data_IF_554242390356
#
_entry.id   IF_554242390356
#
_cell.length_a   1.000
_cell.length_b   1.000
_cell.length_c   1.000
_cell.angle_alpha   90.00
_cell.angle_beta   90.00
_cell.angle_gamma   90.00
#
_symmetry.space_group_name_H-M   'P 1'
#
loop_
_entity.id
_entity.type
_entity.pdbx_description
1 polymer ?
#
# COMPACT_ATOMS: atom_id res chain seq x y z
N UNK A 1 -21.47 17.95 -54.42
CA UNK A 1 -20.23 19.17 -53.99
C UNK A 1 -20.79 20.44 -53.13
N UNK A 2 -20.69 20.38 -51.93
CA UNK A 2 -21.33 22.00 -51.66
C UNK A 2 -22.58 22.30 -50.56
N UNK A 3 -22.74 21.56 -49.86
CA UNK A 3 -23.87 21.74 -48.48
C UNK A 3 -23.00 22.35 -47.31
N UNK A 4 -21.54 22.34 -47.36
CA UNK A 4 -21.09 22.26 -45.78
C UNK A 4 -20.62 23.79 -45.65
N UNK A 5 -20.46 24.75 -47.21
CA UNK A 5 -19.89 25.76 -47.03
C UNK A 5 -20.85 26.78 -46.99
N UNK A 6 -22.42 26.94 -46.63
CA UNK A 6 -23.02 27.57 -46.67
C UNK A 6 -23.49 28.15 -44.62
N UNK A 7 -22.81 27.16 -44.16
CA UNK A 7 -23.34 27.40 -42.55
C UNK A 7 -22.10 27.98 -41.80
N UNK A 8 -21.44 28.20 -42.19
CA UNK A 8 -19.82 29.34 -42.10
C UNK A 8 -20.12 31.04 -41.98
N UNK A 9 -20.77 31.16 -42.83
CA UNK A 9 -20.64 32.72 -43.01
C UNK A 9 -22.14 33.58 -43.21
N UNK A 10 -22.34 33.44 -41.39
CA UNK A 10 -23.89 34.06 -41.85
C UNK A 10 -24.14 35.09 -39.87
N UNK A 11 -23.38 36.08 -39.93
CA UNK A 11 -23.67 36.34 -38.29
C UNK A 11 -23.13 37.36 -37.70
N UNK A 12 -23.29 38.40 -38.24
CA UNK A 12 -23.26 39.72 -37.55
C UNK A 12 -21.98 40.21 -36.51
N UNK A 13 -21.20 40.92 -37.27
CA UNK A 13 -20.39 42.38 -36.88
C UNK A 13 -21.42 43.04 -36.09
N UNK A 14 -21.68 42.94 -34.57
CA UNK A 14 -21.98 43.92 -33.64
C UNK A 14 -22.43 43.50 -32.30
N UNK A 15 -21.49 43.12 -31.77
CA UNK A 15 -21.16 42.83 -30.21
C UNK A 15 -20.09 42.40 -30.03
N UNK A 16 -18.88 43.48 -29.74
CA UNK A 16 -17.61 42.46 -29.49
C UNK A 16 -17.55 42.81 -27.92
N UNK A 17 -17.27 42.34 -26.69
CA UNK A 17 -17.39 42.48 -25.62
C UNK A 17 -16.04 43.07 -25.61
N UNK A 18 -15.54 43.96 -24.54
CA UNK A 18 -14.52 44.54 -24.46
C UNK A 18 -13.43 43.21 -23.85
N UNK A 19 -12.45 42.98 -24.07
CA UNK A 19 -11.49 42.07 -22.98
C UNK A 19 -11.99 42.38 -21.60
N UNK A 20 -12.47 41.79 -21.15
CA UNK A 20 -11.94 41.25 -19.71
C UNK A 20 -10.32 40.81 -19.33
N UNK A 21 -9.64 41.89 -19.05
CA UNK A 21 -8.42 41.74 -18.56
C UNK A 21 -8.43 40.66 -17.36
N UNK A 22 -8.71 39.30 -17.34
CA UNK A 22 -8.30 38.99 -16.52
C UNK A 22 -7.05 38.52 -15.28
N UNK A 23 -7.22 39.57 -14.11
CA UNK A 23 -6.10 39.59 -13.42
C UNK A 23 -5.49 38.41 -12.97
N UNK A 24 -4.19 37.69 -13.52
CA UNK A 24 -3.89 36.78 -13.73
C UNK A 24 -3.70 36.47 -11.70
N UNK A 25 -4.55 35.60 -10.90
CA UNK A 25 -4.13 35.01 -9.86
C UNK A 25 -2.86 34.81 -9.83
N UNK A 26 -2.02 35.00 -8.98
CA UNK A 26 -0.70 34.93 -8.53
C UNK A 26 -0.41 33.48 -8.65
N UNK A 27 0.58 32.58 -10.03
CA UNK A 27 0.49 31.13 -9.84
C UNK A 27 1.49 31.23 -8.46
N UNK A 28 0.49 30.45 -7.26
CA UNK A 28 1.69 30.00 -5.93
C UNK A 28 2.02 29.15 -6.62
N UNK A 29 3.61 29.29 -6.87
CA UNK A 29 4.61 28.12 -6.86
C UNK A 29 4.40 27.67 -5.81
N UNK A 30 4.34 26.40 -6.81
CA UNK A 30 4.03 25.15 -4.99
C UNK A 30 5.15 24.57 -5.68
N UNK A 31 6.33 24.95 -4.12
CA UNK A 31 7.62 24.61 -4.11
C UNK A 31 7.38 23.11 -3.52
N UNK A 32 8.40 22.36 -4.40
CA UNK A 32 7.74 20.48 -3.52
C UNK A 32 7.85 20.37 -2.70
N UNK A 33 7.35 19.76 -2.17
CA UNK A 33 7.50 19.64 -0.95
C UNK A 33 8.79 18.60 -0.22
N UNK A 34 9.35 18.52 0.83
CA UNK A 34 10.41 17.82 1.39
C UNK A 34 9.89 16.32 1.62
N UNK A 35 10.97 15.57 1.61
CA UNK A 35 10.36 14.10 2.49
C UNK A 35 9.88 14.05 3.86
N UNK A 36 10.48 15.09 4.26
CA UNK A 36 10.44 15.33 5.23
C UNK A 36 8.73 16.04 6.00
N UNK A 37 8.34 16.73 4.90
CA UNK A 37 7.39 17.20 5.09
C UNK A 37 6.08 16.64 4.59
N UNK A 38 6.30 15.83 3.96
CA UNK A 38 5.36 14.60 3.50
C UNK A 38 5.48 13.71 4.26
N UNK A 39 6.47 13.09 5.06
CA UNK A 39 6.40 12.39 6.29
C UNK A 39 5.22 12.86 7.28
N UNK A 40 5.53 13.84 7.80
CA UNK A 40 4.83 14.68 8.82
C UNK A 40 3.56 14.88 8.33
N UNK A 41 3.15 15.46 7.30
CA UNK A 41 1.25 15.31 6.41
C UNK A 41 0.92 13.76 6.79
N UNK A 42 1.35 12.66 6.04
CA UNK A 42 1.34 11.34 6.13
C UNK A 42 1.27 11.04 7.57
N UNK A 43 2.05 10.90 8.32
CA UNK A 43 1.66 10.83 10.16
C UNK A 43 0.41 11.41 10.67
N UNK A 44 0.25 13.11 10.11
CA UNK A 44 -1.04 13.46 11.15
C UNK A 44 -2.31 13.04 10.68
N UNK A 45 -2.05 12.76 8.93
CA UNK A 45 -3.23 12.34 8.41
C UNK A 45 -3.77 10.65 8.96
N UNK A 46 -2.58 9.84 9.33
CA UNK A 46 -2.52 8.26 9.72
C UNK A 46 -3.27 8.67 11.54
N UNK A 47 -2.42 9.22 12.43
CA UNK A 47 -3.03 9.31 13.47
C UNK A 47 -4.22 10.54 13.65
N UNK A 48 -5.30 11.22 12.42
CA UNK A 48 -6.00 11.95 13.25
C UNK A 48 -5.64 12.91 14.38
N UNK A 49 -4.17 13.33 14.41
CA UNK A 49 -3.78 13.64 15.33
C UNK A 49 -4.58 15.07 15.93
N UNK A 50 -5.18 14.51 17.54
CA UNK A 50 -5.99 15.65 17.90
C UNK A 50 -4.85 17.26 18.20
N UNK A 51 -5.37 18.38 18.64
CA UNK A 51 -4.50 19.16 19.53
C UNK A 51 -3.93 19.07 20.27
N UNK A 52 -3.58 18.14 21.34
CA UNK A 52 -2.86 18.09 22.32
C UNK A 52 -1.47 17.25 22.09
N UNK A 53 -0.37 17.85 22.02
CA UNK A 53 0.55 17.56 22.07
C UNK A 53 1.48 16.46 23.48
N UNK A 54 1.84 15.26 22.99
CA UNK A 54 2.61 14.88 24.12
C UNK A 54 3.77 15.46 24.53
N UNK A 55 3.95 15.59 25.87
CA UNK A 55 5.51 15.58 26.37
C UNK A 55 6.68 15.15 25.71
N UNK A 56 7.57 15.96 25.83
CA UNK A 56 8.90 15.45 24.65
C UNK A 56 9.36 14.06 25.61
N UNK A 57 9.34 14.09 27.13
CA UNK A 57 9.87 12.76 27.60
C UNK A 57 8.97 11.87 26.71
N UNK A 58 8.00 11.47 27.07
CA UNK A 58 7.25 10.46 26.37
C UNK A 58 7.79 10.72 24.69
N UNK A 59 7.67 11.34 24.08
CA UNK A 59 8.03 11.53 22.53
C UNK A 59 9.52 10.28 22.52
N UNK A 60 10.43 10.73 23.45
CA UNK A 60 12.02 10.31 23.88
C UNK A 60 11.71 9.01 24.48
N UNK A 61 11.13 8.12 25.16
CA UNK A 61 10.79 7.34 25.59
C UNK A 61 10.62 6.34 24.22
N UNK A 62 9.44 6.45 23.41
CA UNK A 62 9.25 5.78 22.32
C UNK A 62 10.18 5.74 21.41
N UNK A 63 11.00 6.57 20.88
CA UNK A 63 12.06 7.01 20.24
C UNK A 63 13.20 5.91 20.53
N UNK A 64 13.53 5.87 22.22
CA UNK A 64 14.41 5.32 22.48
C UNK A 64 14.02 3.42 22.64
N UNK A 65 12.82 3.24 22.79
CA UNK A 65 12.53 2.05 22.60
C UNK A 65 12.40 1.43 21.03
N UNK A 66 12.34 2.47 20.44
CA UNK A 66 11.73 2.26 18.50
C UNK A 66 13.27 1.54 17.97
N UNK A 67 14.64 2.68 18.89
CA UNK A 67 15.40 2.97 18.76
C UNK A 67 16.10 0.96 19.12
N UNK A 68 15.75 0.56 20.08
CA UNK A 68 16.63 -0.48 20.74
C UNK A 68 15.80 -2.09 19.80
N UNK A 69 14.54 -1.63 19.30
CA UNK A 69 14.02 -2.63 18.76
C UNK A 69 14.82 -2.62 17.20
N UNK A 70 15.14 -1.92 16.68
CA UNK A 70 16.19 -1.37 15.42
C UNK A 70 17.54 -2.31 15.61
N UNK A 71 18.16 -2.07 17.23
CA UNK A 71 18.92 -2.80 17.36
C UNK A 71 19.06 -4.31 17.63
N UNK A 72 17.69 -4.48 18.45
CA UNK A 72 17.37 -6.43 18.45
C UNK A 72 16.19 -6.21 17.92
N UNK A 73 16.04 -6.94 16.34
CA UNK A 73 15.23 -7.12 16.10
C UNK A 73 14.15 -8.58 16.04
N UNK A 74 14.89 -9.39 16.77
CA UNK A 74 14.15 -10.43 17.71
C UNK A 74 13.26 -10.31 18.49
N UNK A 75 13.59 -8.99 18.97
CA UNK A 75 12.93 -8.54 20.55
C UNK A 75 11.50 -7.98 19.63
N UNK A 76 11.59 -7.37 18.77
CA UNK A 76 10.33 -6.76 17.50
C UNK A 76 9.33 -7.97 17.27
N UNK A 77 10.16 -9.08 17.11
CA UNK A 77 9.35 -10.04 16.60
C UNK A 77 7.82 -10.68 16.89
N UNK A 78 7.78 -10.23 18.51
CA UNK A 78 6.67 -10.26 19.15
C UNK A 78 5.67 -8.85 18.66
N UNK A 79 6.17 -8.17 18.19
CA UNK A 79 5.17 -7.18 17.49
C UNK A 79 4.45 -7.69 16.30
N UNK A 80 5.04 -8.01 15.72
CA UNK A 80 4.59 -9.05 14.15
C UNK A 80 3.94 -10.25 14.25
N UNK A 81 2.89 -10.59 13.68
CA UNK A 81 2.14 -11.52 13.79
C UNK A 81 3.05 -12.58 12.92
N UNK A 82 2.42 -13.84 13.43
CA UNK A 82 3.10 -15.22 12.56
C UNK A 82 2.64 -15.38 11.05
N UNK A 83 3.23 -15.89 10.23
CA UNK A 83 2.78 -16.05 9.15
C UNK A 83 2.55 -17.35 8.98
N UNK A 84 1.37 -17.33 8.05
CA UNK A 84 0.24 -18.94 8.50
C UNK A 84 1.47 -20.04 7.83
N UNK A 85 1.82 -21.24 8.81
CA UNK A 85 2.48 -22.28 8.31
C UNK A 85 2.35 -22.82 6.62
N UNK A 86 1.33 -22.41 6.29
CA UNK A 86 0.94 -23.08 4.85
C UNK A 86 1.51 -22.48 3.65
N UNK A 87 1.95 -20.96 3.59
CA UNK A 87 2.31 -20.00 2.90
C UNK A 87 3.97 -20.50 2.58
N UNK A 88 4.61 -20.64 3.72
CA UNK A 88 6.12 -21.06 2.98
C UNK A 88 6.11 -22.48 2.32
N UNK A 89 5.41 -22.93 2.98
CA UNK A 89 5.05 -24.52 1.59
C UNK A 89 4.44 -23.96 0.09
N UNK A 90 3.50 -23.18 -0.28
CA UNK A 90 3.00 -22.73 -1.31
C UNK A 90 3.99 -21.96 -1.80
N UNK A 91 4.87 -21.13 -1.20
CA UNK A 91 5.42 -20.28 -1.70
C UNK A 91 6.87 -21.35 -2.56
N UNK A 92 6.98 -22.64 -2.11
CA UNK A 92 8.18 -23.63 -2.30
C UNK A 92 7.61 -24.59 -4.10
N UNK A 93 6.03 -24.87 -3.73
CA UNK A 93 5.44 -25.31 -4.69
C UNK A 93 5.73 -24.50 -5.96
N UNK A 94 5.54 -23.15 -6.10
CA UNK A 94 5.17 -22.22 -6.75
C UNK A 94 6.73 -21.90 -7.78
N UNK A 95 7.98 -22.43 -6.91
CA UNK A 95 9.04 -22.11 -7.22
C UNK A 95 9.83 -24.10 -7.89
N UNK A 96 8.20 -24.41 -7.76
CA UNK A 96 8.79 -26.22 -8.91
C UNK A 96 8.52 -25.61 -10.33
N UNK A 97 9.49 -25.99 -11.31
CA UNK A 97 8.84 -25.72 -12.70
C UNK A 97 8.19 -26.75 -13.14
N UNK A 98 8.22 -27.78 -12.80
CA UNK A 98 7.15 -28.86 -13.02
C UNK A 98 6.21 -28.52 -12.09
N UNK A 99 5.50 -27.54 -11.40
CA UNK A 99 4.23 -27.58 -11.00
C UNK A 99 2.97 -27.92 -11.60
N UNK A 100 2.42 -28.22 -11.52
CA UNK A 100 0.64 -28.25 -12.10
C UNK A 100 -0.59 -28.01 -11.26
N UNK A 101 -1.49 -27.05 -11.90
CA UNK A 101 -2.44 -26.17 -11.57
C UNK A 101 -3.31 -27.14 -10.54
N UNK A 102 -3.22 -28.50 -10.95
CA UNK A 102 -4.44 -29.42 -10.27
C UNK A 102 -3.18 -29.40 -9.02
N UNK A 103 -2.37 -29.71 -8.80
CA UNK A 103 -1.08 -29.92 -7.35
C UNK A 103 -1.27 -28.43 -6.60
N UNK A 104 -1.67 -27.01 -7.55
CA UNK A 104 -1.03 -26.25 -6.59
C UNK A 104 -3.15 -26.15 -6.06
N UNK A 105 -3.71 -26.07 -6.89
CA UNK A 105 -5.03 -26.44 -6.41
C UNK A 105 -5.41 -27.06 -5.18
N UNK A 106 -5.08 -28.28 -5.25
CA UNK A 106 -5.23 -28.85 -4.22
C UNK A 106 -4.92 -28.81 -2.60
N UNK A 107 -3.44 -27.83 -2.96
CA UNK A 107 -3.03 -27.84 -1.70
C UNK A 107 -3.84 -26.39 -1.32
N UNK A 108 -4.42 -25.48 -2.35
CA UNK A 108 -4.91 -24.35 -1.93
C UNK A 108 -6.08 -24.87 -1.21
N UNK A 109 -6.95 -25.43 -1.94
CA UNK A 109 -7.93 -26.22 -1.11
C UNK A 109 -8.00 -26.38 0.18
N UNK A 110 -7.33 -27.04 0.46
CA UNK A 110 -6.67 -27.00 2.16
C UNK A 110 -7.00 -25.49 3.10
N UNK A 111 -7.34 -24.51 2.67
CA UNK A 111 -7.42 -23.06 3.33
C UNK A 111 -8.39 -22.27 2.63
N UNK A 112 -9.68 -22.39 3.43
CA UNK A 112 -10.85 -21.77 2.87
C UNK A 112 -10.24 -20.13 2.30
N UNK A 113 -9.71 -19.89 3.32
CA UNK A 113 -9.57 -18.30 3.10
C UNK A 113 -8.63 -18.01 1.92
N UNK A 114 -7.71 -18.76 1.73
CA UNK A 114 -6.89 -18.88 0.48
C UNK A 114 -7.55 -18.95 -0.64
N UNK A 115 -8.04 -19.71 -0.67
CA UNK A 115 -9.74 -19.98 -2.12
C UNK A 115 -10.11 -18.96 -1.90
N UNK A 116 -11.12 -18.26 -1.03
CA UNK A 116 -11.52 -16.89 -1.29
C UNK A 116 -10.43 -15.75 -2.06
N UNK A 117 -9.49 -15.94 -1.19
CA UNK A 117 -8.18 -14.92 -2.18
C UNK A 117 -8.02 -14.73 -3.52
N UNK A 118 -7.73 -16.23 -3.82
CA UNK A 118 -7.79 -16.60 -5.32
C UNK A 118 -8.68 -16.51 -6.16
N UNK A 119 -9.72 -16.62 -5.63
CA UNK A 119 -10.97 -16.05 -6.73
C UNK A 119 -11.32 -14.68 -7.01
N UNK A 120 -10.81 -14.01 -5.48
CA UNK A 120 -11.13 -12.49 -5.37
C UNK A 120 -10.03 -11.96 -6.02
N UNK A 121 -8.86 -12.39 -6.31
CA UNK A 121 -8.16 -11.72 -7.27
C UNK A 121 -8.15 -11.92 -8.69
N UNK A 122 -8.30 -13.48 -9.04
CA UNK A 122 -8.60 -13.90 -10.35
C UNK A 122 -10.19 -13.28 -11.19
N UNK A 123 -10.87 -12.92 -10.13
CA UNK A 123 -12.46 -11.75 -10.71
C UNK A 123 -11.79 -10.51 -10.67
N UNK A 124 -10.77 -9.61 -10.27
CA UNK A 124 -10.66 -8.45 -10.39
C UNK A 124 -10.53 -7.90 -11.24
N UNK A 125 -11.21 -6.60 -12.28
CA UNK A 125 -11.76 -6.19 -13.43
C UNK A 125 -10.82 -5.65 -14.42
N UNK A 126 -9.08 -5.99 -13.63
CA UNK A 126 -8.04 -5.68 -14.36
C UNK A 126 -7.25 -6.98 -15.23
N UNK A 127 -7.73 -7.64 -14.73
CA UNK A 127 -8.01 -9.73 -15.46
C UNK A 127 -8.92 -9.96 -16.40
N UNK A 128 -10.17 -9.47 -15.97
CA UNK A 128 -11.12 -9.16 -17.07
C UNK A 128 -10.99 -8.55 -18.29
N UNK A 129 -10.86 -7.35 -18.18
CA UNK A 129 -10.31 -6.77 -19.75
C UNK A 129 -9.72 -6.75 -20.18
N UNK A 130 -8.64 -7.77 -19.66
CA UNK A 130 -7.79 -8.51 -20.57
C UNK A 130 -8.14 -9.61 -21.88
N UNK A 131 -9.12 -10.12 -21.57
CA UNK A 131 -9.43 -11.25 -22.20
C UNK A 131 -10.88 -11.16 -22.80
N UNK A 132 -11.36 -9.78 -23.22
CA UNK A 132 -12.54 -10.07 -23.70
C UNK A 132 -14.35 -10.35 -22.75
N UNK A 133 -14.38 -10.14 -22.20
CA UNK A 133 -15.83 -10.70 -21.44
C UNK A 133 -15.97 -11.60 -21.06
N UNK A 134 -14.93 -12.24 -20.10
CA UNK A 134 -15.12 -14.01 -20.14
C UNK A 134 -16.01 -13.93 -18.74
N UNK A 135 -16.85 -14.72 -18.46
CA UNK A 135 -17.57 -14.84 -17.20
C UNK A 135 -16.95 -15.37 -16.54
N UNK A 136 -17.20 -14.26 -14.96
CA UNK A 136 -16.58 -15.05 -13.65
C UNK A 136 -16.35 -16.50 -13.46
N UNK A 137 -14.73 -16.18 -13.39
CA UNK A 137 -14.03 -17.47 -13.07
C UNK A 137 -14.34 -18.22 -11.91
N UNK A 138 -15.05 -19.77 -11.84
CA UNK A 138 -15.26 -20.31 -10.76
C UNK A 138 -14.77 -21.42 -10.61
N UNK A 139 -13.64 -21.75 -11.41
CA UNK A 139 -12.71 -22.74 -11.22
C UNK A 139 -11.70 -22.43 -10.70
N UNK A 140 -10.83 -23.39 -9.59
CA UNK A 140 -9.34 -23.04 -9.34
C UNK A 140 -8.83 -23.29 -10.09
N UNK A 141 -8.46 -24.14 -11.39
CA UNK A 141 -7.60 -24.22 -11.70
C UNK A 141 -7.16 -23.30 -13.03
N UNK A 142 -8.46 -22.99 -13.43
CA UNK A 142 -8.59 -21.62 -14.29
C UNK A 142 -7.91 -20.18 -13.55
N UNK A 143 -8.38 -20.13 -12.44
CA UNK A 143 -7.75 -19.12 -11.59
C UNK A 143 -6.53 -18.98 -11.58
N UNK A 144 -5.40 -20.17 -11.07
CA UNK A 144 -4.41 -20.58 -10.82
C UNK A 144 -3.71 -19.74 -12.46
N UNK A 145 -4.49 -20.47 -13.42
CA UNK A 145 -4.00 -20.41 -14.79
C UNK A 145 -4.11 -18.61 -15.29
N UNK A 146 -5.08 -17.85 -14.93
CA UNK A 146 -5.39 -16.67 -14.97
C UNK A 146 -3.79 -15.85 -14.53
N UNK A 147 -4.06 -15.94 -13.04
CA UNK A 147 -3.19 -15.17 -12.29
C UNK A 147 -1.63 -15.70 -12.54
N UNK A 148 -1.20 -17.02 -13.06
CA UNK A 148 -0.24 -17.38 -13.30
C UNK A 148 0.83 -17.24 -12.20
N UNK A 149 2.06 -17.99 -12.44
CA UNK A 149 3.31 -17.89 -11.31
C UNK A 149 3.65 -17.15 -10.72
N UNK A 150 3.46 -15.75 -10.97
CA UNK A 150 4.20 -14.66 -10.66
C UNK A 150 2.91 -13.93 -9.56
N UNK A 151 1.97 -14.08 -10.50
CA UNK A 151 0.73 -13.74 -9.62
C UNK A 151 -0.16 -14.29 -8.55
N UNK A 152 0.48 -15.45 -8.61
CA UNK A 152 0.24 -16.47 -7.10
C UNK A 152 1.42 -16.10 -6.13
N UNK A 153 2.17 -15.70 -6.51
CA UNK A 153 3.12 -15.87 -5.34
C UNK A 153 3.28 -14.43 -5.29
N UNK A 154 2.76 -13.25 -5.84
CA UNK A 154 2.59 -12.12 -5.17
C UNK A 154 0.95 -11.96 -3.93
N UNK A 155 -0.14 -12.60 -4.60
CA UNK A 155 -0.93 -13.08 -3.77
C UNK A 155 -0.75 -13.71 -2.71
N UNK A 156 -0.19 -14.77 -2.54
CA UNK A 156 0.55 -15.47 -1.75
C UNK A 156 1.28 -14.70 -0.68
N UNK A 157 2.36 -13.68 -0.62
CA UNK A 157 2.67 -12.74 -0.05
C UNK A 157 1.77 -11.82 0.26
N UNK A 158 0.87 -11.54 -0.32
CA UNK A 158 0.05 -10.22 0.12
C UNK A 158 -0.68 -10.67 1.42
N UNK A 159 -0.97 -12.32 1.11
CA UNK A 159 -2.09 -12.90 2.40
C UNK A 159 -1.16 -13.48 3.38
N UNK A 160 0.36 -13.67 3.68
CA UNK A 160 1.02 -13.88 4.15
C UNK A 160 1.06 -12.88 5.56
N UNK A 161 1.68 -11.49 4.66
CA UNK A 161 1.18 -10.23 5.48
C UNK A 161 0.19 -9.91 5.81
N UNK A 162 -1.04 -9.99 5.89
CA UNK A 162 -2.07 -9.77 6.01
C UNK A 162 -2.61 -9.55 7.46
N UNK A 163 -2.15 -10.50 8.00
CA UNK A 163 -1.95 -10.32 9.62
C UNK A 163 -1.62 -9.50 10.71
N UNK A 164 -0.74 -8.82 9.68
CA UNK A 164 -0.17 -7.88 10.15
C UNK A 164 -0.88 -6.41 10.46
N UNK A 165 -1.86 -6.43 9.47
CA UNK A 165 -2.79 -5.35 9.25
C UNK A 165 -4.27 -5.71 10.33
N UNK A 166 -4.28 -6.79 10.72
CA UNK A 166 -5.50 -7.63 11.54
C UNK A 166 -5.43 -7.61 12.90
N UNK A 167 -4.49 -6.70 13.75
CA UNK A 167 -3.62 -6.44 15.01
C UNK A 167 -5.05 -5.78 15.33
N UNK A 168 -5.53 -6.12 16.12
CA UNK A 168 -7.06 -5.33 16.88
C UNK A 168 -6.41 -5.33 18.44
N UNK A 169 -4.99 -4.75 18.67
CA UNK A 169 -4.73 -4.18 20.05
C UNK A 169 -4.54 -2.77 20.12
N UNK A 170 -4.81 -1.94 20.37
CA UNK A 170 -4.82 -0.44 20.58
C UNK A 170 -5.56 0.64 19.54
N UNK A 171 -5.77 1.60 20.43
CA UNK A 171 -6.63 2.51 19.14
C UNK A 171 -6.54 3.19 17.87
N UNK A 172 -5.57 3.22 18.30
CA UNK A 172 -4.23 3.80 16.91
C UNK A 172 -4.01 2.93 16.13
N UNK A 173 -3.27 1.99 16.24
CA UNK A 173 -2.70 0.73 15.06
C UNK A 173 -4.26 0.01 14.70
N UNK A 174 -4.83 0.13 15.11
CA UNK A 174 -6.30 -0.67 14.72
C UNK A 174 -6.74 0.23 13.45
N UNK A 175 -6.54 1.51 13.40
CA UNK A 175 -6.95 2.52 12.68
C UNK A 175 -6.13 2.97 11.74
N UNK A 176 -4.54 2.70 11.84
CA UNK A 176 -3.86 3.58 10.96
C UNK A 176 -3.24 2.24 9.96
N UNK A 177 -3.50 0.65 10.91
CA UNK A 177 -2.67 -0.40 9.91
C UNK A 177 -2.99 -0.38 8.53
N UNK A 178 -4.43 -0.47 8.87
CA UNK A 178 -5.72 -1.27 7.18
C UNK A 178 -4.70 -0.15 6.50
N UNK A 179 -4.91 1.50 6.72
CA UNK A 179 -4.22 2.37 6.06
C UNK A 179 -3.00 2.45 5.22
N UNK A 180 -2.53 2.23 6.35
CA UNK A 180 -0.48 2.00 5.65
C UNK A 180 -0.74 0.47 4.94
N UNK A 181 -1.65 -0.55 4.95
CA UNK A 181 -1.60 -1.28 4.55
C UNK A 181 -1.87 -1.50 3.30
N UNK A 182 -2.89 -0.51 2.70
CA UNK A 182 -3.56 -0.33 1.38
C UNK A 182 -2.75 0.78 0.81
N UNK A 183 -1.51 1.57 1.13
CA UNK A 183 -0.47 2.22 1.12
C UNK A 183 0.44 1.14 0.36
N UNK A 184 1.01 0.22 0.84
CA UNK A 184 2.06 -0.91 1.09
C UNK A 184 1.50 -1.68 -0.56
N UNK A 185 0.35 -2.25 -0.67
CA UNK A 185 -0.40 -3.41 -1.68
C UNK A 185 0.13 -2.20 -3.08
N UNK A 186 -0.30 -0.21 -2.83
CA UNK A 186 -0.03 0.33 -4.42
C UNK A 186 1.27 0.45 -4.62
N UNK A 187 2.46 0.34 -3.40
CA UNK A 187 4.16 0.22 -3.34
C UNK A 187 4.24 -0.45 -4.27
N UNK A 188 3.84 -1.80 -3.72
CA UNK A 188 4.03 -3.33 -4.11
C UNK A 188 4.00 -3.44 -5.24
N UNK A 189 2.45 -3.30 -5.90
CA UNK A 189 2.06 -3.21 -7.30
C UNK A 189 2.84 -2.55 -8.34
N UNK A 190 2.96 -0.89 -8.09
CA UNK A 190 3.73 -0.56 -8.68
C UNK A 190 5.50 -0.17 -8.58
N UNK A 191 5.74 -0.92 -7.74
CA UNK A 191 7.42 -1.33 -7.79
C UNK A 191 7.68 -2.68 -8.70
N UNK A 192 6.40 -3.38 -8.62
CA UNK A 192 6.52 -4.78 -9.50
C UNK A 192 6.26 -4.92 -11.02
N UNK A 193 5.55 -3.12 -11.43
CA UNK A 193 5.53 -2.87 -12.80
C UNK A 193 6.72 -2.09 -13.47
N UNK A 194 7.32 -1.45 -11.90
CA UNK A 194 8.84 -0.52 -13.30
C UNK A 194 9.78 -0.99 -12.85
N UNK A 195 10.07 -2.69 -12.21
CA UNK A 195 11.41 -3.19 -11.63
C UNK A 195 11.98 -3.87 -13.10
N UNK A 196 11.15 -4.38 -14.11
CA UNK A 196 11.57 -4.79 -15.32
C UNK A 196 12.08 -4.13 -16.17
N UNK A 197 11.40 -2.84 -16.04
CA UNK A 197 12.19 -1.46 -16.97
C UNK A 197 13.81 -1.26 -16.12
N UNK A 198 14.24 -1.48 -15.19
CA UNK A 198 15.43 -1.51 -14.79
C UNK A 198 15.87 -2.57 -14.40
N UNK A 199 15.76 -3.51 -15.26
CA UNK A 199 16.32 -5.00 -15.28
C UNK A 199 16.12 -5.66 -14.04
N UNK A 200 15.07 -5.73 -13.06
CA UNK A 200 14.81 -6.63 -11.79
C UNK A 200 13.86 -7.19 -11.32
N UNK A 201 14.04 -8.13 -10.57
CA UNK A 201 12.78 -9.22 -10.10
C UNK A 201 11.55 -7.96 -10.13
N UNK A 202 10.70 -8.58 -10.76
CA UNK A 202 8.97 -7.85 -10.86
C UNK A 202 8.68 -8.66 -9.28
N UNK A 203 8.80 -9.81 -8.77
CA UNK A 203 8.00 -10.11 -7.28
C UNK A 203 9.23 -9.89 -6.18
N UNK A 204 10.34 -9.89 -6.50
CA UNK A 204 11.01 -8.96 -4.93
C UNK A 204 11.27 -7.80 -5.01
N UNK A 205 10.91 -7.04 -5.99
CA UNK A 205 10.56 -5.61 -6.00
C UNK A 205 9.01 -5.07 -5.53
N UNK A 206 8.33 -6.47 -6.03
CA UNK A 206 6.73 -6.30 -5.04
C UNK A 206 6.94 -6.55 -3.75
N UNK A 207 7.65 -7.69 -3.61
CA UNK A 207 7.84 -7.74 -1.87
C UNK A 207 8.66 -7.11 -1.01
N UNK A 208 9.53 -5.91 -1.69
CA UNK A 208 10.04 -4.91 -0.88
C UNK A 208 9.01 -3.66 -1.00
N UNK A 209 8.05 -3.57 -1.83
CA UNK A 209 7.10 -2.59 -2.26
C UNK A 209 6.12 -2.98 -0.39
N UNK A 210 5.55 -4.08 -0.82
CA UNK A 210 4.52 -5.16 0.56
C UNK A 210 5.40 -4.09 1.78
N UNK A 211 6.65 -4.68 2.09
CA UNK A 211 7.43 -4.43 3.33
C UNK A 211 7.67 -3.06 3.54
N UNK A 212 7.48 -2.44 2.87
CA UNK A 212 8.22 -1.01 3.25
C UNK A 212 7.47 -0.05 4.14
N UNK A 213 6.37 -0.41 4.43
CA UNK A 213 5.76 0.31 5.46
C UNK A 213 5.92 -0.42 6.56
N UNK A 214 6.42 -1.99 6.95
CA UNK A 214 5.46 -2.25 7.71
C UNK A 214 6.33 -2.12 9.59
N UNK A 215 7.51 -0.65 9.47
CA UNK A 215 8.33 -0.28 10.23
C UNK A 215 7.39 0.20 10.92
N UNK A 216 6.58 1.09 10.24
CA UNK A 216 5.27 2.14 10.58
C UNK A 216 4.25 1.54 11.04
N UNK A 217 3.92 0.49 11.09
CA UNK A 217 3.22 -0.39 11.77
C UNK A 217 3.53 -0.57 13.17
N UNK A 218 4.83 -1.31 13.29
CA UNK A 218 5.51 -1.77 14.46
C UNK A 218 5.40 -0.22 15.35
N UNK A 219 6.08 0.76 14.74
CA UNK A 219 5.63 2.19 15.48
C UNK A 219 4.66 2.42 16.35
N UNK A 220 3.62 2.69 15.59
CA UNK A 220 2.38 3.14 15.98
C UNK A 220 1.96 2.19 16.88
N UNK A 221 2.14 0.58 16.55
CA UNK A 221 1.87 0.01 17.97
C UNK A 221 2.64 0.38 18.79
N UNK A 222 4.02 0.28 19.06
CA UNK A 222 4.72 1.11 19.92
C UNK A 222 4.08 1.66 20.40
N UNK A 223 3.95 3.66 19.93
CA UNK A 223 2.95 4.54 20.63
C UNK A 223 1.72 3.83 20.73
N UNK A 224 0.62 3.13 20.74
CA UNK A 224 -0.04 2.62 21.58
C UNK A 224 0.07 2.23 22.61
N UNK A 225 0.80 1.80 23.10
CA UNK A 225 1.06 0.83 24.11
C UNK A 225 1.81 1.86 25.21
N UNK A 226 3.14 3.20 24.64
CA UNK A 226 3.02 3.93 25.06
C UNK A 226 2.94 5.64 25.84
N UNK A 227 2.03 5.93 25.31
CA UNK A 227 1.43 7.11 25.32
C UNK A 227 0.29 7.02 26.04
N UNK A 228 -0.41 8.40 26.65
CA UNK A 228 -1.33 8.37 27.31
C UNK A 228 -2.23 8.88 26.22
N UNK A 229 -3.90 8.58 26.46
CA UNK A 229 -4.99 8.51 25.52
C UNK A 229 -5.15 10.42 25.59
N UNK A 230 -4.85 11.18 25.84
CA UNK A 230 -5.32 12.36 25.73
C UNK A 230 -4.11 13.27 25.08
N UNK A 231 -2.66 12.90 24.99
CA UNK A 231 -1.71 13.50 24.71
C UNK A 231 -1.32 12.66 23.49
N UNK A 232 -0.71 13.35 22.62
CA UNK A 232 -0.78 12.20 20.85
C UNK A 232 1.03 13.04 20.98
N UNK A 233 1.93 12.12 20.62
CA UNK A 233 3.49 12.53 20.14
C UNK A 233 3.31 13.11 18.69
N UNK A 234 3.26 14.38 18.38
CA UNK A 234 3.23 14.63 16.96
C UNK A 234 4.41 15.56 16.73
N UNK A 235 5.57 15.48 17.49
CA UNK A 235 6.74 17.26 16.93
C UNK A 235 6.80 16.41 15.89
N UNK A 236 7.62 17.61 14.89
CA UNK A 236 7.99 17.82 13.50
C UNK A 236 9.60 16.42 14.01
N UNK A 237 9.77 16.99 14.64
CA UNK A 237 11.60 16.16 15.06
C UNK A 237 11.17 14.55 15.64
N UNK A 238 10.65 14.58 16.35
CA UNK A 238 9.50 13.11 16.82
C UNK A 238 9.40 12.49 15.44
N UNK A 239 8.38 12.83 14.50
CA UNK A 239 8.02 12.53 13.15
C UNK A 239 9.04 11.58 12.43
N UNK A 240 9.87 12.86 11.99
CA UNK A 240 10.74 12.50 11.19
C UNK A 240 12.28 11.18 11.99
N UNK A 241 11.86 11.20 12.74
CA UNK A 241 13.01 10.34 13.61
C UNK A 241 12.32 9.04 13.90
N UNK A 242 10.70 9.19 13.81
CA UNK A 242 9.84 7.37 13.66
C UNK A 242 10.16 7.04 12.37
N UNK A 243 9.90 8.04 11.43
CA UNK A 243 10.37 7.34 9.86
C UNK A 243 11.14 7.06 9.38
N UNK A 244 12.71 7.81 10.01
CA UNK A 244 13.87 6.96 9.91
C UNK A 244 14.16 5.81 10.20
N UNK A 245 13.77 5.33 11.77
CA UNK A 245 13.72 4.03 12.37
C UNK A 245 12.98 3.20 11.75
N UNK A 246 11.56 3.82 11.22
CA UNK A 246 10.31 2.86 10.61
C UNK A 246 10.75 2.15 9.30
N UNK A 247 11.73 2.96 8.74
CA UNK A 247 12.48 2.55 7.46
C UNK A 247 13.51 1.46 7.36
N UNK A 248 14.53 1.32 8.68
CA UNK A 248 15.17 0.84 8.70
C UNK A 248 14.37 -1.01 9.60
N UNK A 249 13.75 -0.97 10.19
CA UNK A 249 12.73 -2.10 10.51
C UNK A 249 11.80 -3.05 9.50
N UNK A 250 11.57 -2.09 8.25
CA UNK A 250 11.04 -2.58 7.00
C UNK A 250 11.76 -3.44 6.00
#
# INVERSE_FOLDING_TARGET
>A
MGWIGKLLNGGDEKNKPAPVTAAAAPEATLQPATITEIDAMYYRWLAAAGSAQAPAETEQKILDELARLVREPIAGAALVPRIPAIIPQLMRTLQDENMSAAKLSAQLAQDVLLVAEVYREANRPCYQSRYNASPSINNMEGAIMLLGQNGMRMLLARVAFRPIVSMQSGGLTVRTAPLIWRQSEKCALAASLVAPTMHANAFDAYLAGLMANVGLVVAFRLIDQMHAPDAFPQSDAFIAQVFAQARILS
#
